data_IF_906581417808
#
_entry.id   IF_906581417808
#
_cell.length_a   1.000
_cell.length_b   1.000
_cell.length_c   1.000
_cell.angle_alpha   90.00
_cell.angle_beta   90.00
_cell.angle_gamma   90.00
#
_symmetry.space_group_name_H-M   'P 1'
#
loop_
_entity.id
_entity.type
_entity.pdbx_description
1 polymer ?
#
# COMPACT_ATOMS: atom_id res chain seq x y z
N UNK A 1 0.84 29.99 6.01
CA UNK A 1 1.15 28.64 5.67
C UNK A 1 -0.17 27.43 6.26
N UNK A 2 -0.21 26.98 5.07
CA UNK A 2 -1.00 25.84 5.48
C UNK A 2 0.04 24.98 5.44
N UNK A 3 0.21 24.41 6.60
CA UNK A 3 0.67 22.95 7.27
C UNK A 3 -0.19 21.96 6.69
N UNK A 4 -0.20 21.49 5.28
CA UNK A 4 -1.73 20.55 4.86
C UNK A 4 -0.78 19.21 5.38
N UNK A 5 -1.29 18.45 6.00
CA UNK A 5 -0.99 17.01 6.69
C UNK A 5 -0.97 16.42 5.82
N UNK A 6 0.30 15.45 5.86
CA UNK A 6 0.63 14.77 4.39
C UNK A 6 0.35 13.37 5.09
N UNK A 7 -1.01 12.96 4.63
CA UNK A 7 -1.46 11.72 4.74
C UNK A 7 -1.48 10.91 3.47
N UNK A 8 -0.11 9.68 3.73
CA UNK A 8 -0.39 8.60 2.78
C UNK A 8 -0.90 8.29 2.39
N UNK A 9 -1.53 7.86 1.14
CA UNK A 9 -3.00 7.21 0.87
C UNK A 9 -2.92 5.95 0.55
N UNK A 10 -2.07 5.17 0.96
CA UNK A 10 -1.73 3.85 1.01
C UNK A 10 -2.66 2.86 1.57
N UNK A 11 -3.33 2.31 0.69
CA UNK A 11 -4.57 1.44 1.83
C UNK A 11 -6.12 2.45 2.02
N UNK A 12 -5.67 3.82 2.06
CA UNK A 12 -6.27 4.25 2.62
C UNK A 12 -7.44 5.37 1.92
N UNK A 13 -6.63 5.49 0.66
CA UNK A 13 -7.67 6.24 -0.40
C UNK A 13 -7.01 5.70 -1.43
N UNK A 14 -6.11 4.89 -2.07
CA UNK A 14 -5.68 4.35 -3.25
C UNK A 14 -5.60 2.85 -3.17
N UNK A 15 -4.85 2.08 -3.84
CA UNK A 15 -4.31 0.64 -3.72
C UNK A 15 -4.45 0.62 -5.15
N UNK A 16 -3.01 -0.53 -5.57
CA UNK A 16 -3.10 -0.86 -6.87
C UNK A 16 -3.06 -2.07 -7.88
N UNK A 17 -3.75 -2.31 -8.80
CA UNK A 17 -3.65 -3.78 -8.99
C UNK A 17 -2.93 -3.82 -10.60
N UNK A 18 -1.55 -5.21 -9.92
CA UNK A 18 -0.92 -4.87 -11.43
C UNK A 18 -1.75 -6.26 -12.39
N UNK A 19 -0.51 -6.21 -13.91
CA UNK A 19 -1.25 -6.98 -14.91
C UNK A 19 -1.47 -8.20 -14.54
N UNK A 20 -0.86 -9.15 -13.46
CA UNK A 20 -0.73 -10.50 -12.80
C UNK A 20 -1.90 -11.03 -11.92
N UNK A 21 -2.63 -9.56 -11.34
CA UNK A 21 -3.81 -9.71 -10.42
C UNK A 21 -3.00 -9.23 -9.45
N UNK A 22 -2.32 -9.33 -9.11
CA UNK A 22 -1.66 -9.09 -7.66
C UNK A 22 -1.94 -7.37 -7.36
N UNK A 23 -2.25 -7.51 -5.91
CA UNK A 23 -2.85 -6.11 -5.47
C UNK A 23 -1.55 -5.44 -4.66
N UNK A 24 -1.65 -3.83 -4.20
CA UNK A 24 0.08 -3.46 -4.02
C UNK A 24 -0.67 -2.17 -3.04
N UNK A 25 -0.28 -1.65 -2.16
CA UNK A 25 -0.16 -0.53 -1.34
C UNK A 25 -0.08 0.80 -1.82
N UNK A 26 0.80 0.88 -2.91
CA UNK A 26 1.24 1.67 -3.14
C UNK A 26 1.76 1.46 -4.39
N UNK A 27 1.44 2.70 -5.74
CA UNK A 27 2.62 2.10 -6.80
C UNK A 27 3.82 2.26 -6.63
N UNK A 28 4.30 3.09 -5.84
CA UNK A 28 5.79 3.33 -5.50
C UNK A 28 6.62 1.99 -4.85
N UNK A 29 5.93 0.98 -4.08
CA UNK A 29 6.32 -0.10 -3.48
C UNK A 29 6.44 -1.24 -4.35
N UNK A 30 6.69 -1.01 -6.00
CA UNK A 30 6.60 -1.53 -7.06
C UNK A 30 8.34 -1.94 -7.14
N UNK A 31 9.43 -2.98 -7.34
CA UNK A 31 10.56 -3.23 -7.85
C UNK A 31 10.57 -3.15 -9.09
N UNK A 32 11.74 -3.52 -9.52
CA UNK A 32 12.35 -3.28 -11.05
C UNK A 32 11.80 -4.77 -12.14
N UNK A 33 10.86 -5.71 -11.08
CA UNK A 33 10.36 -6.87 -12.16
C UNK A 33 9.08 -6.27 -11.96
N UNK A 34 8.32 -5.49 -11.85
CA UNK A 34 7.05 -5.40 -11.88
C UNK A 34 6.47 -5.71 -10.60
N UNK A 35 6.65 -6.45 -9.79
CA UNK A 35 6.41 -7.00 -8.58
C UNK A 35 6.26 -6.25 -7.02
N UNK A 36 5.43 -6.31 -5.97
CA UNK A 36 5.24 -5.38 -5.12
C UNK A 36 6.13 -5.34 -4.02
N UNK A 37 6.74 -4.72 -3.25
CA UNK A 37 7.94 -5.32 -2.16
C UNK A 37 6.76 -5.66 -1.05
N UNK A 38 7.78 -7.15 -0.58
CA UNK A 38 6.95 -7.71 0.51
C UNK A 38 6.12 -6.83 1.39
N UNK A 39 6.46 -5.41 2.09
CA UNK A 39 5.56 -4.55 2.74
C UNK A 39 4.46 -4.27 2.08
N UNK A 40 4.54 -4.08 0.80
CA UNK A 40 3.36 -3.24 0.03
C UNK A 40 2.72 -4.35 -0.84
N UNK A 41 2.76 -5.61 -0.31
CA UNK A 41 2.13 -6.73 -1.16
C UNK A 41 0.86 -6.86 -0.12
N UNK A 42 -0.70 -6.73 -0.84
CA UNK A 42 -1.79 -6.77 0.09
C UNK A 42 -2.77 -8.52 -0.48
N UNK A 43 -2.30 -9.05 -1.44
CA UNK A 43 -3.11 -10.12 -2.17
C UNK A 43 -3.29 -9.96 -3.56
N UNK A 44 -3.98 -11.32 -4.21
CA UNK A 44 -3.99 -11.44 -5.17
C UNK A 44 -5.35 -11.89 -5.96
N UNK A 45 -5.92 -11.23 -7.23
CA UNK A 45 -6.89 -11.42 -7.73
C UNK A 45 -6.50 -12.57 -9.09
N UNK A 46 -7.48 -13.52 -9.25
CA UNK A 46 -9.22 -13.61 -8.26
C UNK A 46 -8.65 -14.65 -7.12
N UNK A 47 -7.60 -15.11 -6.89
CA UNK A 47 -7.41 -15.65 -5.69
C UNK A 47 -8.12 -15.43 -4.48
N UNK A 48 -8.17 -14.25 -4.37
CA UNK A 48 -8.81 -13.74 -3.34
C UNK A 48 -9.82 -12.61 -3.55
N UNK A 49 -10.98 -12.06 -2.89
CA UNK A 49 -11.69 -11.39 -3.41
C UNK A 49 -11.47 -10.03 -2.96
N UNK A 50 -11.51 -9.06 -3.89
CA UNK A 50 -10.63 -7.33 -3.66
C UNK A 50 -11.33 -6.55 -1.88
N UNK A 51 -12.51 -7.23 -2.08
CA UNK A 51 -13.15 -6.61 -0.30
C UNK A 51 -12.24 -7.18 0.81
N UNK A 52 -12.19 -8.72 0.97
CA UNK A 52 -11.05 -9.53 1.56
C UNK A 52 -9.68 -8.51 1.66
N UNK A 53 -9.22 -8.67 1.08
CA UNK A 53 -7.77 -8.03 0.68
C UNK A 53 -7.75 -6.63 0.97
N UNK A 54 -8.68 -5.58 0.83
CA UNK A 54 -9.09 -4.87 1.41
C UNK A 54 -9.31 -4.63 2.84
N UNK A 55 -9.80 -5.08 3.84
CA UNK A 55 -10.59 -5.23 4.91
C UNK A 55 -9.14 -5.39 5.62
N UNK A 56 -8.55 -6.46 5.18
CA UNK A 56 -7.15 -7.06 5.80
C UNK A 56 -6.27 -5.79 5.86
N UNK A 57 -5.86 -5.53 4.90
CA UNK A 57 -5.22 -3.84 4.45
C UNK A 57 -5.54 -2.67 5.80
N UNK A 58 -6.39 -3.12 6.10
CA UNK A 58 -7.30 -1.89 6.95
C UNK A 58 -6.76 -2.37 8.54
N UNK A 59 -6.66 -3.78 8.57
CA UNK A 59 -6.73 -3.96 9.89
C UNK A 59 -5.11 -3.95 9.90
N UNK A 60 -3.84 -4.08 9.04
CA UNK A 60 -2.59 -4.10 9.52
C UNK A 60 -2.05 -2.80 10.14
N UNK A 61 -1.49 -2.64 11.33
CA UNK A 61 -0.94 -1.34 11.92
C UNK A 61 -0.20 -0.14 11.45
N UNK A 62 0.68 -0.94 10.24
CA UNK A 62 1.38 -0.24 9.03
C UNK A 62 0.21 0.66 8.69
N UNK A 63 -0.49 0.84 8.26
CA UNK A 63 -1.58 1.35 7.07
C UNK A 63 -2.99 2.02 8.22
N UNK A 64 -2.92 2.03 9.89
CA UNK A 64 -3.57 2.56 10.52
C UNK A 64 -3.44 3.93 10.49
N UNK A 65 -1.88 4.24 11.18
CA UNK A 65 -1.32 5.34 12.17
C UNK A 65 -1.76 6.28 10.74
N UNK A 66 -2.23 7.04 10.85
CA UNK A 66 -2.06 8.15 10.47
C UNK A 66 -0.16 8.98 9.98
N UNK A 67 0.17 8.32 9.01
CA UNK A 67 1.68 8.76 8.73
C UNK A 67 1.82 10.26 8.51
N UNK A 68 2.39 11.04 8.76
CA UNK A 68 3.00 12.64 8.08
C UNK A 68 3.92 11.70 7.58
N UNK A 69 4.31 11.12 6.65
CA UNK A 69 5.39 10.67 5.79
C UNK A 69 4.98 9.66 4.90
N UNK A 70 5.76 9.68 3.97
CA UNK A 70 5.20 8.41 3.18
C UNK A 70 6.50 7.08 3.18
N UNK A 71 5.12 6.56 3.19
CA UNK A 71 5.78 4.73 3.68
C UNK A 71 6.88 4.20 3.35
N UNK A 72 6.68 4.55 1.58
CA UNK A 72 7.95 4.10 0.99
C UNK A 72 9.07 4.20 1.62
N UNK A 73 9.22 5.84 1.66
CA UNK A 73 10.29 6.22 2.40
C UNK A 73 11.17 5.69 3.61
N UNK A 74 10.18 5.53 4.48
CA UNK A 74 10.58 4.92 5.55
C UNK A 74 10.18 3.63 5.54
N UNK A 75 10.42 2.83 4.39
CA UNK A 75 10.98 1.44 4.14
C UNK A 75 12.20 1.68 3.41
N UNK A 76 12.58 2.19 2.81
CA UNK A 76 14.22 2.30 2.23
C UNK A 76 14.99 2.99 3.31
N UNK A 77 15.16 3.52 4.89
CA UNK A 77 15.43 3.86 5.34
C UNK A 77 15.81 2.85 6.38
N UNK A 78 15.36 1.58 6.45
CA UNK A 78 15.56 0.47 7.29
C UNK A 78 16.66 -0.12 7.40
#
# INVERSE_FOLDING_TARGET
MLEAKIICPAVREAIGILPDGQVTACAWGIDRKAQPLPEFYLGKLPEQRLSEIIQEAKTKPEFQEEASYCRILASLER
#
